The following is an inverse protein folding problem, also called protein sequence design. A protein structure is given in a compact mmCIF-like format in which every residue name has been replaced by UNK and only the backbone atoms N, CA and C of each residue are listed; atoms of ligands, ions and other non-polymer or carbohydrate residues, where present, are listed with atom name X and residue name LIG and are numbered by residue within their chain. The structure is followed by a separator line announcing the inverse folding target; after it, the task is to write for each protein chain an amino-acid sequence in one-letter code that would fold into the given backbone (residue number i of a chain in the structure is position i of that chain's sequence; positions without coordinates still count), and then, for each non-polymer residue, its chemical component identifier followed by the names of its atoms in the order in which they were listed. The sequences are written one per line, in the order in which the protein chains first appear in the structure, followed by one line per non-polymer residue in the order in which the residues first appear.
data_IF_713080928241
#
_entry.id   IF_713080928241
#
_cell.length_a   1.000
_cell.length_b   1.000
_cell.length_c   1.000
_cell.angle_alpha   90.00
_cell.angle_beta   90.00
_cell.angle_gamma   90.00
#
_symmetry.space_group_name_H-M   'P 1'
#
loop_
_entity.id
_entity.type
_entity.pdbx_description
1 polymer ?
#
# COMPACT_ATOMS: atom_id res chain seq x y z
N UNK A 1 11.29 -0.19 24.19
CA UNK A 1 11.39 -0.66 23.17
C UNK A 1 11.63 -0.36 21.97
N UNK A 2 12.57 -0.21 21.60
CA UNK A 2 13.64 0.82 20.45
C UNK A 2 12.86 0.83 19.00
N UNK A 3 12.87 2.14 18.46
CA UNK A 3 12.60 2.63 17.14
C UNK A 3 12.67 1.72 16.13
N UNK A 4 13.85 0.97 16.46
CA UNK A 4 14.80 0.72 15.79
C UNK A 4 14.39 -0.96 14.89
N UNK A 5 14.32 -2.13 16.53
CA UNK A 5 13.79 -3.24 16.20
C UNK A 5 12.18 -3.28 15.94
N UNK A 6 11.02 -2.07 15.65
CA UNK A 6 10.25 -2.22 15.31
C UNK A 6 10.14 -1.69 13.49
N UNK A 7 10.79 -1.09 13.24
CA UNK A 7 11.22 -1.40 11.27
C UNK A 7 11.67 -2.37 11.19
N UNK A 8 12.30 -3.18 11.52
CA UNK A 8 13.34 -4.87 11.15
C UNK A 8 11.88 -5.77 11.02
N UNK A 9 11.10 -5.37 11.90
CA UNK A 9 10.15 -6.33 12.41
C UNK A 9 8.72 -6.18 11.28
N UNK A 10 8.66 -4.64 10.82
CA UNK A 10 7.66 -4.64 9.57
C UNK A 10 8.15 -4.85 8.08
N UNK A 11 9.69 -4.75 8.13
CA UNK A 11 9.88 -5.15 7.06
C UNK A 11 9.96 -6.49 6.62
N UNK A 12 10.03 -7.47 7.79
CA UNK A 12 10.62 -9.06 7.63
C UNK A 12 8.98 -9.39 7.38
N UNK A 13 8.01 -8.81 8.29
CA UNK A 13 6.41 -9.20 7.90
C UNK A 13 5.87 -8.76 6.23
N UNK A 14 6.34 -7.54 6.09
CA UNK A 14 6.00 -7.34 4.66
C UNK A 14 6.32 -7.98 3.82
N UNK A 15 7.77 -8.32 3.65
CA UNK A 15 8.30 -9.17 2.86
C UNK A 15 7.70 -10.51 3.02
N UNK A 16 7.87 -11.25 3.77
CA UNK A 16 6.73 -12.18 3.93
C UNK A 16 5.56 -12.59 3.78
N UNK A 17 4.77 -11.26 3.89
CA UNK A 17 3.30 -10.99 3.47
C UNK A 17 3.36 -10.83 1.94
N UNK A 18 4.39 -10.41 1.13
CA UNK A 18 4.11 -10.03 -0.42
C UNK A 18 4.44 -11.73 -1.26
N UNK A 19 5.55 -11.90 -0.52
CA UNK A 19 5.81 -13.21 -1.19
C UNK A 19 4.70 -14.22 -1.01
N UNK A 20 4.18 -14.59 -0.17
CA UNK A 20 3.00 -15.38 0.47
C UNK A 20 1.88 -15.15 -0.39
N UNK A 21 1.62 -13.72 -0.29
CA UNK A 21 0.33 -12.96 -1.22
C UNK A 21 0.31 -13.30 -3.00
N UNK A 22 1.92 -13.23 -3.36
CA UNK A 22 1.58 -13.48 -4.80
C UNK A 22 1.69 -15.51 -5.11
N UNK A 23 2.33 -16.10 -3.95
CA UNK A 23 2.27 -17.80 -4.27
C UNK A 23 0.95 -17.82 -4.27
N UNK A 24 0.38 -16.89 -3.12
CA UNK A 24 -1.21 -17.77 -3.02
C UNK A 24 -2.79 -17.21 -4.23
N UNK A 25 -1.73 -16.14 -5.18
CA UNK A 25 -2.31 -15.70 -6.17
C UNK A 25 -1.84 -15.64 -7.03
N UNK A 26 -1.67 -16.67 -7.90
CA UNK A 26 -0.59 -16.71 -9.11
C UNK A 26 -1.22 -15.76 -10.01
N UNK A 27 -2.57 -16.71 -10.61
CA UNK A 27 -3.26 -16.02 -11.66
C UNK A 27 -3.87 -14.37 -11.50
N UNK A 28 -3.84 -14.17 -10.50
CA UNK A 28 -4.23 -12.08 -10.22
C UNK A 28 -3.01 -11.77 -10.57
N UNK A 29 -1.64 -12.10 -9.53
CA UNK A 29 -0.16 -11.54 -10.34
C UNK A 29 0.26 -11.31 -11.65
N UNK A 30 -0.46 -12.87 -12.26
CA UNK A 30 -0.05 -12.79 -13.79
C UNK A 30 -1.10 -11.32 -14.63
N UNK A 31 -2.34 -11.67 -14.08
CA UNK A 31 -3.40 -10.41 -14.58
C UNK A 31 -2.81 -9.24 -14.47
N UNK A 32 -2.40 -8.90 -13.61
CA UNK A 32 -1.97 -7.73 -12.88
C UNK A 32 -0.59 -7.25 -13.12
N UNK A 33 0.51 -7.80 -13.76
CA UNK A 33 1.67 -7.92 -14.00
C UNK A 33 2.42 -7.80 -12.59
N UNK A 34 2.34 -8.02 -11.82
CA UNK A 34 2.98 -7.77 -10.11
C UNK A 34 3.82 -8.39 -10.15
N UNK A 35 5.25 -8.26 -9.32
CA UNK A 35 5.96 -8.81 -8.48
C UNK A 35 5.72 -8.64 -7.05
N UNK A 36 6.39 -9.75 -6.43
CA UNK A 36 6.55 -9.52 -5.01
C UNK A 36 7.32 -8.11 -4.15
N UNK A 37 8.06 -7.50 -5.09
CA UNK A 37 8.79 -6.26 -4.65
C UNK A 37 7.43 -5.45 -4.85
N UNK A 38 6.81 -5.19 -6.17
CA UNK A 38 5.57 -4.33 -6.29
C UNK A 38 4.68 -4.17 -5.27
N UNK A 39 4.47 -5.95 -5.10
CA UNK A 39 3.42 -5.98 -3.86
C UNK A 39 4.43 -5.21 -2.09
N UNK A 40 4.96 -5.58 -2.19
CA UNK A 40 5.77 -5.13 -1.00
C UNK A 40 5.99 -3.24 -1.21
N UNK A 41 6.11 -3.00 -2.08
CA UNK A 41 6.17 -1.32 -2.26
C UNK A 41 4.12 -0.88 -1.84
N UNK A 42 3.90 -1.18 -2.73
CA UNK A 42 2.02 -1.48 -2.62
C UNK A 42 1.58 -1.44 -1.17
N UNK A 43 2.15 -2.45 -0.23
CA UNK A 43 1.91 -2.25 1.40
C UNK A 43 2.33 -1.14 2.02
N UNK A 44 3.67 -0.55 1.85
CA UNK A 44 3.79 0.75 2.07
C UNK A 44 3.28 1.37 1.70
N UNK A 45 2.80 1.50 0.50
CA UNK A 45 2.08 3.26 0.58
C UNK A 45 0.79 2.98 0.77
N UNK A 46 0.29 1.97 1.15
CA UNK A 46 -1.40 1.60 1.76
C UNK A 46 -1.36 2.26 3.24
N UNK A 47 -0.02 1.62 3.60
CA UNK A 47 0.01 1.35 5.10
C UNK A 47 0.46 2.96 5.64
N UNK A 48 0.93 3.72 4.51
CA UNK A 48 1.17 5.16 4.73
C UNK A 48 0.52 6.12 4.23
N UNK A 49 -0.70 5.58 3.37
CA UNK A 49 -1.46 6.12 2.93
C UNK A 49 -3.02 6.58 4.42
N UNK A 50 -2.83 5.18 4.81
CA UNK A 50 -3.95 5.06 5.79
C UNK A 50 -3.39 5.99 6.81
N UNK A 51 -2.04 5.67 7.22
CA UNK A 51 -1.74 6.88 8.19
C UNK A 51 -1.67 8.48 8.04
N UNK A 52 -1.33 8.73 7.06
CA UNK A 52 -2.04 10.46 6.30
C UNK A 52 -3.44 10.59 6.76
N UNK A 53 -4.07 9.28 5.94
CA UNK A 53 -5.97 9.64 6.02
C UNK A 53 -6.61 9.69 7.95
N UNK A 54 -6.01 9.18 9.12
CA UNK A 54 -6.60 8.87 10.07
C UNK A 54 -5.41 9.60 11.05
N UNK A 55 -4.55 10.51 10.45
CA UNK A 55 -3.97 11.15 11.47
C UNK A 55 -4.28 12.59 11.68
N UNK A 56 -4.99 13.12 12.60
CA UNK A 56 -5.41 14.41 12.91
C UNK A 56 -4.39 15.35 12.96
N UNK A 57 -3.00 15.28 12.88
CA UNK A 57 -2.48 16.27 12.47
C UNK A 57 -1.99 16.47 11.21
N UNK A 58 -2.41 15.77 10.08
CA UNK A 58 -2.19 15.95 8.90
C UNK A 58 -3.23 16.78 8.45
N UNK A 59 -3.18 18.05 7.90
CA UNK A 59 -4.41 19.16 7.53
C UNK A 59 -5.20 18.69 6.16
N UNK A 60 -3.85 18.47 5.54
CA UNK A 60 -3.96 18.22 3.52
C UNK A 60 -4.05 16.92 3.69
N UNK A 61 -4.83 15.85 3.32
CA UNK A 61 -4.89 14.37 3.02
C UNK A 61 -4.54 14.38 2.09
N UNK A 62 -3.62 13.35 1.28
CA UNK A 62 -2.88 12.85 0.34
C UNK A 62 -4.54 12.84 -0.65
N UNK A 63 -4.48 13.27 -1.83
CA UNK A 63 -5.30 13.11 -3.01
C UNK A 63 -4.89 11.75 -3.14
N UNK A 64 -6.29 11.04 -3.97
CA UNK A 64 -6.30 9.49 -5.16
C UNK A 64 -5.18 10.46 -6.03
N UNK A 65 -5.06 11.15 -6.36
CA UNK A 65 -4.36 11.74 -7.77
C UNK A 65 -2.76 11.89 -7.43
N UNK A 66 -2.40 11.93 -6.27
CA UNK A 66 -1.09 11.77 -5.35
C UNK A 66 -0.51 10.69 -5.13
N UNK A 67 -1.73 9.97 -4.41
CA UNK A 67 -1.46 8.45 -4.08
C UNK A 67 -0.66 7.75 -5.62
N UNK A 68 -1.51 8.11 -6.90
CA UNK A 68 -1.56 7.36 -7.43
C UNK A 68 0.02 7.48 -8.34
N UNK A 69 0.16 8.99 -8.51
CA UNK A 69 1.20 9.08 -8.83
C UNK A 69 2.48 8.93 -8.16
N UNK A 70 2.31 9.12 -6.75
CA UNK A 70 3.75 8.45 -5.61
C UNK A 70 3.93 7.14 -5.86
N UNK A 71 2.86 6.15 -5.93
CA UNK A 71 2.31 4.58 -5.97
C UNK A 71 3.23 4.35 -7.32
N UNK A 72 3.00 4.68 -8.76
CA UNK A 72 3.76 4.77 -9.57
C UNK A 72 4.94 5.26 -9.75
N UNK A 73 5.67 6.16 -9.43
CA UNK A 73 7.02 6.19 -8.99
C UNK A 73 7.69 5.02 -8.55
N UNK A 74 7.18 4.50 -7.15
CA UNK A 74 8.13 3.88 -6.54
C UNK A 74 7.97 2.27 -6.69
N UNK A 75 6.49 1.44 -7.80
CA UNK A 75 6.30 0.36 -7.84
C UNK A 75 5.76 0.06 -9.88
N UNK A 76 6.55 0.08 -10.57
CA UNK A 76 6.91 -0.22 -12.21
C UNK A 76 5.41 -1.31 -12.49
N UNK A 77 4.95 -0.95 -13.50
CA UNK A 77 4.04 -1.68 -14.15
C UNK A 77 2.45 -1.94 -13.30
N UNK A 78 2.63 -1.54 -12.72
CA UNK A 78 0.95 -1.28 -11.52
C UNK A 78 -0.26 -0.27 -12.65
N UNK A 79 -1.48 -0.69 -12.59
CA UNK A 79 -2.84 -0.10 -13.16
C UNK A 79 -2.63 1.26 -12.67
N UNK A 80 -2.69 1.77 -12.75
CA UNK A 80 -3.69 3.54 -12.25
C UNK A 80 -5.19 2.81 -11.70
N UNK A 81 -5.97 2.44 -12.47
CA UNK A 81 -7.27 1.95 -11.93
C UNK A 81 -7.23 1.19 -10.91
N UNK A 82 -6.25 -0.09 -10.78
CA UNK A 82 -6.04 -0.50 -9.64
C UNK A 82 -5.52 0.34 -8.05
N UNK A 83 -4.35 0.85 -8.60
CA UNK A 83 -4.28 1.60 -7.30
C UNK A 83 -5.36 2.90 -6.94
N UNK A 84 -5.97 3.50 -7.85
CA UNK A 84 -7.21 3.81 -7.50
C UNK A 84 -8.18 3.72 -6.60
N UNK A 85 -8.43 2.42 -7.01
CA UNK A 85 -9.25 1.39 -6.50
C UNK A 85 -8.88 1.07 -5.03
N UNK A 86 -7.64 0.98 -4.90
CA UNK A 86 -6.84 0.87 -3.17
C UNK A 86 -7.53 2.02 -2.78
N UNK A 87 -7.23 3.22 -2.71
CA UNK A 87 -7.22 4.30 -2.44
C UNK A 87 -8.93 4.75 -2.21
N UNK A 88 -9.56 4.24 -2.78
CA UNK A 88 -10.71 4.63 -2.39
C UNK A 88 -11.55 3.25 -1.58
N UNK A 89 -10.74 2.54 -1.34
CA UNK A 89 -11.05 1.13 -0.17
C UNK A 89 -10.49 1.75 1.25
N UNK A 90 -9.42 1.96 1.06
CA UNK A 90 -8.46 2.77 2.47
C UNK A 90 -9.83 3.89 3.04
N UNK A 91 -10.52 4.93 1.77
CA UNK A 91 -10.81 6.29 2.06
C UNK A 91 -12.29 5.92 2.78
N UNK A 92 -12.60 4.86 1.95
CA UNK A 92 -14.19 4.66 2.58
C UNK A 92 -14.02 4.00 3.80
N UNK A 93 -12.99 2.83 3.83
CA UNK A 93 -12.79 2.28 5.58
C UNK A 93 -12.73 3.40 6.34
N UNK A 94 -12.09 4.19 6.18
CA UNK A 94 -11.55 5.83 7.49
C UNK A 94 -12.87 6.33 7.62
N UNK A 95 -13.55 6.29 6.99
CA UNK A 95 -14.86 7.05 6.34
C UNK A 95 -16.29 6.31 7.17
N UNK A 96 -16.03 5.07 7.02
CA UNK A 96 -17.01 4.33 7.49
C UNK A 96 -16.98 4.07 9.06
N UNK A 97 -15.88 3.97 9.34
CA UNK A 97 -15.51 3.69 11.21
C UNK A 97 -15.77 4.96 12.30
N UNK A 98 -15.61 6.11 11.35
CA UNK A 98 -15.35 7.61 12.08
C UNK A 98 -17.16 8.00 12.31
#
# INVERSE_FOLDING_TARGET
HAPEERGEYLETLITKFSHRFCACNPDLMRELGLSPDAVYVLCYSLILLSIDLTSPHVKNKMSKREFIRNTRRAAQNISEDFVGHLYDNIYLIGHVAA
#
